data_IF_768416852321
#
_entry.id   IF_768416852321
#
_cell.length_a   1.000
_cell.length_b   1.000
_cell.length_c   1.000
_cell.angle_alpha   90.00
_cell.angle_beta   90.00
_cell.angle_gamma   90.00
#
_symmetry.space_group_name_H-M   'P 1'
#
loop_
_entity.id
_entity.type
_entity.pdbx_description
1 polymer ?
#
# COMPACT_ATOMS: atom_id res chain seq x y z
N UNK A 1 -24.30 -25.82 2.05
CA UNK A 1 -23.05 -25.79 2.24
C UNK A 1 -22.92 -23.95 2.46
N UNK A 2 -22.65 -23.59 3.67
CA UNK A 2 -22.39 -22.42 3.67
C UNK A 2 -21.18 -21.63 2.73
N UNK A 3 -21.56 -20.80 1.51
CA UNK A 3 -20.69 -20.16 0.91
C UNK A 3 -19.13 -19.56 1.73
N UNK A 4 -18.17 -20.72 1.32
CA UNK A 4 -16.86 -20.40 2.05
C UNK A 4 -16.52 -18.78 1.95
N UNK A 5 -16.53 -17.79 2.45
CA UNK A 5 -16.20 -16.18 2.60
C UNK A 5 -14.96 -16.24 2.25
N UNK A 6 -14.79 -16.03 0.15
CA UNK A 6 -13.44 -15.98 -0.23
C UNK A 6 -12.89 -14.50 0.45
N UNK A 7 -12.19 -14.44 1.40
CA UNK A 7 -11.47 -13.15 1.70
C UNK A 7 -10.27 -12.57 0.80
N UNK A 8 -9.95 -11.46 0.18
CA UNK A 8 -8.80 -10.86 -0.14
C UNK A 8 -7.53 -11.09 0.16
N UNK A 9 -6.64 -10.88 -0.81
CA UNK A 9 -5.05 -11.15 -0.26
C UNK A 9 -4.93 -9.43 -0.16
N UNK A 10 -3.59 -9.09 0.44
CA UNK A 10 -2.90 -8.03 0.30
C UNK A 10 -2.70 -7.80 -1.11
N UNK A 11 -2.25 -8.51 -1.86
CA UNK A 11 -2.42 -8.50 -3.12
C UNK A 11 -3.44 -8.03 -4.64
N UNK A 12 -4.46 -8.39 -3.84
CA UNK A 12 -5.35 -8.18 -4.81
C UNK A 12 -6.05 -6.96 -3.99
N UNK A 13 -6.20 -6.18 -3.32
CA UNK A 13 -6.21 -4.93 -2.46
C UNK A 13 -5.46 -3.79 -3.27
N UNK A 14 -4.23 -4.27 -3.06
CA UNK A 14 -3.09 -3.13 -3.84
C UNK A 14 -3.17 -3.68 -5.23
N UNK A 15 -3.09 -4.72 -5.75
CA UNK A 15 -3.00 -4.54 -6.79
C UNK A 15 -4.05 -3.47 -8.01
N UNK A 16 -5.55 -3.74 -7.22
CA UNK A 16 -6.34 -2.83 -7.50
C UNK A 16 -5.88 -1.30 -7.18
N UNK A 17 -5.83 -0.81 -5.68
CA UNK A 17 -5.46 0.10 -5.27
C UNK A 17 -4.29 1.43 -6.40
N UNK A 18 -3.15 0.42 -6.58
CA UNK A 18 -2.16 0.54 -7.64
C UNK A 18 -2.89 1.20 -9.35
N UNK A 19 -3.57 0.20 -9.57
CA UNK A 19 -4.16 0.18 -11.10
C UNK A 19 -4.84 1.44 -11.03
N UNK A 20 -5.86 1.73 -10.03
CA UNK A 20 -6.76 2.93 -9.94
C UNK A 20 -5.85 4.47 -9.65
N UNK A 21 -5.08 4.02 -8.72
CA UNK A 21 -3.67 5.57 -8.55
C UNK A 21 -3.23 5.54 -10.18
N UNK A 22 -2.58 4.89 -10.83
CA UNK A 22 -2.40 5.01 -12.00
C UNK A 22 -3.28 5.58 -13.29
N UNK A 23 -4.14 5.33 -13.19
CA UNK A 23 -5.41 5.90 -13.80
C UNK A 23 -5.68 7.45 -13.14
N UNK A 24 -5.32 7.77 -12.28
CA UNK A 24 -5.46 8.82 -12.09
C UNK A 24 -4.46 10.06 -12.51
N UNK A 25 -4.96 11.23 -12.83
CA UNK A 25 -4.01 12.56 -13.30
C UNK A 25 -2.63 13.04 -13.29
N UNK A 26 -3.21 13.17 -11.53
CA UNK A 26 -2.49 13.01 -10.91
C UNK A 26 -1.01 12.29 -10.42
N UNK A 27 -0.97 10.89 -10.67
CA UNK A 27 -0.32 10.11 -10.70
C UNK A 27 0.87 10.21 -12.07
N UNK A 28 0.49 10.33 -13.18
CA UNK A 28 1.40 10.53 -14.14
C UNK A 28 2.34 12.16 -13.88
N UNK A 29 1.19 13.16 -13.32
CA UNK A 29 1.98 14.66 -13.24
C UNK A 29 3.22 14.31 -12.33
N UNK A 30 2.77 13.75 -11.12
CA UNK A 30 4.08 13.49 -10.00
C UNK A 30 4.99 12.25 -10.55
N UNK A 31 4.82 11.27 -11.29
CA UNK A 31 5.38 10.18 -11.97
C UNK A 31 6.52 11.04 -12.79
N UNK A 32 6.20 11.94 -13.39
CA UNK A 32 7.40 12.85 -14.21
C UNK A 32 8.40 13.95 -13.28
N UNK A 33 7.47 14.61 -12.27
CA UNK A 33 8.70 14.62 -11.18
C UNK A 33 9.51 14.15 -10.59
N UNK A 34 8.95 12.46 -10.25
CA UNK A 34 10.11 11.35 -9.30
C UNK A 34 9.62 10.33 -10.71
N UNK A 35 11.21 10.02 -11.41
CA UNK A 35 11.22 8.93 -11.84
C UNK A 35 11.18 7.78 -10.97
N UNK A 36 10.54 6.64 -10.80
CA UNK A 36 10.57 5.24 -10.08
C UNK A 36 11.83 4.51 -10.41
N UNK A 37 12.58 4.08 -9.68
CA UNK A 37 13.37 2.86 -9.97
C UNK A 37 12.54 1.45 -9.84
N UNK A 38 11.63 1.68 -9.19
CA UNK A 38 11.26 0.81 -8.89
C UNK A 38 9.18 1.03 -7.93
N UNK A 39 8.81 0.30 -8.13
CA UNK A 39 7.55 0.18 -7.51
C UNK A 39 7.28 -1.87 -7.24
N UNK A 40 6.70 -2.02 -6.13
CA UNK A 40 6.87 -3.58 -5.81
C UNK A 40 5.94 -3.59 -4.44
N UNK A 41 4.86 -4.58 -4.66
CA UNK A 41 4.02 -5.59 -3.42
C UNK A 41 5.21 -6.20 -2.94
N UNK A 42 4.99 -6.28 -1.74
CA UNK A 42 6.29 -6.58 -0.48
C UNK A 42 5.86 -8.57 -0.53
N UNK A 43 6.77 -9.06 -1.03
CA UNK A 43 6.66 -10.80 -1.17
C UNK A 43 6.10 -11.22 0.40
N UNK A 44 6.64 -10.92 1.66
CA UNK A 44 6.61 -11.91 2.44
C UNK A 44 5.17 -11.28 2.44
N UNK A 45 4.25 -10.73 2.36
CA UNK A 45 2.94 -10.41 3.13
C UNK A 45 1.76 -10.35 1.87
N UNK A 46 2.33 -9.92 0.81
CA UNK A 46 1.87 -10.43 -0.23
C UNK A 46 0.07 -11.52 -0.65
N UNK A 47 0.80 -12.23 -0.25
CA UNK A 47 -0.57 -13.71 -0.23
C UNK A 47 -1.59 -13.46 1.08
N UNK A 48 -0.93 -13.06 2.08
CA UNK A 48 -1.50 -12.66 3.68
C UNK A 48 -3.21 -12.23 3.15
N UNK A 49 -3.92 -13.35 3.59
CA UNK A 49 -5.73 -12.82 3.74
C UNK A 49 -6.05 -11.85 4.63
N UNK A 50 -6.92 -11.19 3.99
CA UNK A 50 -7.50 -9.78 4.65
C UNK A 50 -8.61 -10.31 5.38
N UNK A 51 -8.63 -10.89 6.51
CA UNK A 51 -10.28 -11.08 7.37
C UNK A 51 -10.60 -10.06 7.92
N UNK A 52 -10.25 -9.55 8.30
CA UNK A 52 -10.56 -8.17 9.07
C UNK A 52 -10.34 -6.72 8.59
N UNK A 53 -11.05 -6.04 8.78
CA UNK A 53 -11.07 -4.40 8.66
C UNK A 53 -10.58 -4.11 9.78
N UNK A 54 -9.76 -4.18 10.65
CA UNK A 54 -8.99 -3.34 12.57
C UNK A 54 -7.74 -2.90 11.69
N UNK A 55 -7.64 -2.65 10.28
CA UNK A 55 -6.23 -2.12 10.27
C UNK A 55 -6.28 -0.21 9.81
N UNK A 56 -5.12 0.14 9.62
CA UNK A 56 -5.09 1.51 8.70
C UNK A 56 -3.86 1.19 7.48
N UNK A 57 -4.36 2.09 6.61
CA UNK A 57 -3.54 2.15 5.70
C UNK A 57 -2.84 3.39 5.82
N UNK A 58 -0.84 3.12 5.87
CA UNK A 58 -0.44 4.22 6.40
C UNK A 58 0.53 4.55 5.38
N UNK A 59 1.31 5.84 4.78
CA UNK A 59 2.10 5.95 3.84
C UNK A 59 3.48 6.86 4.35
N UNK A 60 4.51 6.49 4.55
CA UNK A 60 5.55 7.19 4.72
C UNK A 60 6.74 7.26 3.71
N UNK A 61 7.20 8.71 3.89
CA UNK A 61 8.19 8.96 3.12
C UNK A 61 9.63 9.04 3.68
N UNK A 62 10.70 8.50 2.95
CA UNK A 62 12.44 8.70 3.96
C UNK A 62 12.92 8.98 3.14
N UNK A 63 13.83 9.33 3.38
CA UNK A 63 15.62 9.07 2.49
C UNK A 63 16.33 8.29 3.21
N UNK A 64 16.23 7.73 2.61
CA UNK A 64 17.24 6.72 2.41
C UNK A 64 18.41 6.04 2.18
N UNK A 65 18.77 7.18 3.53
CA UNK A 65 20.80 7.99 3.09
C UNK A 65 20.79 7.86 2.07
N UNK A 66 21.97 7.18 1.30
CA UNK A 66 22.63 7.12 0.51
C UNK A 66 22.04 6.43 -1.06
N UNK A 67 20.88 6.00 -0.85
CA UNK A 67 19.98 4.34 -1.75
C UNK A 67 18.97 5.65 -2.34
N UNK A 68 18.40 6.83 -2.06
CA UNK A 68 17.65 7.67 -2.69
C UNK A 68 16.26 7.75 -2.08
N UNK A 69 15.50 7.91 -2.57
CA UNK A 69 13.95 7.99 -1.93
C UNK A 69 13.40 7.09 -1.53
N UNK A 70 12.25 6.66 -0.39
CA UNK A 70 11.23 5.39 -0.47
C UNK A 70 10.30 6.29 0.11
N UNK A 71 9.48 5.54 -0.72
CA UNK A 71 7.57 6.07 -0.38
C UNK A 71 7.40 4.62 0.51
N UNK A 72 7.11 4.02 1.58
CA UNK A 72 6.50 2.84 1.89
C UNK A 72 5.24 2.65 2.27
N UNK A 73 4.61 1.78 2.38
CA UNK A 73 3.02 1.95 2.48
C UNK A 73 2.91 0.57 3.05
N UNK A 74 2.25 1.16 4.98
CA UNK A 74 1.72 -0.58 5.82
C UNK A 74 0.46 -0.21 5.96
N UNK A 75 0.51 -1.86 5.96
CA UNK A 75 -1.01 -2.10 6.90
C UNK A 75 -0.64 -1.71 8.32
N UNK A 76 -1.35 -1.64 9.32
CA UNK A 76 -0.72 -1.37 10.99
C UNK A 76 -2.38 -1.31 11.20
N UNK A 77 -2.08 -2.33 12.50
CA UNK A 77 -3.37 -2.93 13.19
C UNK A 77 -3.66 -4.27 12.75
N UNK A 78 -4.76 -5.02 12.65
CA UNK A 78 -4.78 -6.21 12.64
C UNK A 78 -6.12 -6.76 11.42
N UNK A 79 -5.22 -7.57 10.69
CA UNK A 79 -6.31 -7.93 9.23
C UNK A 79 -6.55 -9.65 9.43
N UNK A 80 -5.62 -10.43 10.73
CA UNK A 80 -5.24 -11.73 10.01
C UNK A 80 -6.33 -12.61 10.73
N UNK A 81 -6.53 -14.19 10.35
CA UNK A 81 -7.53 -14.52 11.86
C UNK A 81 -7.14 -14.37 12.95
N UNK A 82 -6.14 -14.54 13.29
CA UNK A 82 -5.42 -14.55 14.93
C UNK A 82 -5.82 -13.29 15.56
N UNK A 83 -6.25 -12.73 16.94
CA UNK A 83 -6.41 -11.25 16.68
C UNK A 83 -4.90 -10.55 17.75
N UNK A 84 -4.44 -11.64 17.70
CA UNK A 84 -3.31 -11.52 18.46
C UNK A 84 -1.56 -11.73 18.35
N UNK A 85 -2.14 -12.01 16.84
CA UNK A 85 -0.82 -12.14 16.13
C UNK A 85 0.43 -11.01 16.35
N UNK A 86 1.64 -11.35 17.13
CA UNK A 86 2.16 -9.77 17.49
C UNK A 86 3.21 -8.67 16.36
N UNK A 87 3.27 -10.48 15.30
CA UNK A 87 3.94 -9.97 13.98
C UNK A 87 3.43 -8.78 13.26
N UNK A 88 1.90 -8.96 13.36
CA UNK A 88 1.19 -8.55 12.22
C UNK A 88 0.73 -7.19 12.70
N UNK A 89 1.31 -6.31 13.56
CA UNK A 89 0.39 -5.12 13.92
C UNK A 89 0.87 -3.60 13.29
N UNK A 90 2.19 -4.34 12.47
CA UNK A 90 2.85 -3.21 11.30
C UNK A 90 3.49 -4.33 10.21
N UNK A 91 2.98 -4.20 8.76
CA UNK A 91 3.27 -4.99 7.64
C UNK A 91 3.59 -4.19 6.88
N UNK A 92 4.72 -3.78 6.28
CA UNK A 92 5.32 -3.09 4.98
C UNK A 92 4.82 -4.04 3.82
N UNK A 93 3.63 -3.27 2.62
CA UNK A 93 2.94 -4.05 1.83
C UNK A 93 3.36 -3.30 0.74
N UNK A 94 3.93 -2.48 0.72
CA UNK A 94 4.27 -1.66 -0.94
C UNK A 94 5.20 -1.13 -0.67
N UNK A 95 5.71 -0.72 -1.74
CA UNK A 95 7.10 0.40 -1.92
C UNK A 95 7.65 1.04 -3.20
N UNK A 96 7.85 1.66 -3.10
CA UNK A 96 7.90 2.66 -4.13
C UNK A 96 9.78 3.25 -4.03
N UNK A 97 10.42 3.28 -5.24
CA UNK A 97 12.08 3.94 -4.78
C UNK A 97 12.08 5.05 -5.98
N UNK A 98 12.87 5.94 -5.89
CA UNK A 98 13.73 6.81 -6.82
C UNK A 98 14.91 6.48 -6.33
N UNK A 99 16.27 6.99 -7.32
CA UNK A 99 17.41 7.20 -6.78
C UNK A 99 17.82 8.72 -6.67
N UNK A 100 16.52 9.75 -7.47
CA UNK A 100 16.36 11.11 -6.51
C UNK A 100 16.95 11.44 -4.97
N UNK A 101 17.32 12.52 -4.92
CA UNK A 101 17.24 12.66 -3.77
C UNK A 101 17.05 14.06 -3.76
N UNK A 102 16.17 15.49 -4.57
CA UNK A 102 15.62 16.38 -4.18
C UNK A 102 14.35 16.49 -4.02
N UNK A 103 14.47 17.99 -3.06
CA UNK A 103 13.15 18.19 -2.82
C UNK A 103 11.71 17.96 -3.45
N UNK A 104 11.88 18.21 -4.76
CA UNK A 104 10.36 17.64 -5.59
C UNK A 104 10.15 16.56 -5.52
N UNK A 105 11.37 15.57 -5.84
CA UNK A 105 11.17 14.31 -5.82
C UNK A 105 10.73 13.64 -4.58
N UNK A 106 11.43 13.98 -3.40
CA UNK A 106 10.86 13.89 -2.28
C UNK A 106 8.70 14.11 -2.00
N UNK A 107 8.99 15.41 -2.10
CA UNK A 107 7.11 15.56 -2.22
C UNK A 107 6.44 14.68 -3.39
N UNK A 108 6.95 14.46 -4.69
CA UNK A 108 5.93 13.90 -5.35
C UNK A 108 6.06 12.23 -5.01
N UNK A 109 7.01 11.73 -4.09
CA UNK A 109 7.40 10.41 -3.84
C UNK A 109 5.94 10.39 -2.82
N UNK A 110 5.83 11.10 -1.99
CA UNK A 110 4.69 11.16 -0.80
C UNK A 110 3.18 11.46 -1.52
N UNK A 111 3.28 12.31 -2.28
CA UNK A 111 1.78 12.02 -3.57
C UNK A 111 1.52 11.17 -3.86
N UNK A 112 2.54 10.34 -4.80
CA UNK A 112 2.25 8.71 -4.84
C UNK A 112 1.87 8.17 -4.03
N UNK A 113 2.63 8.43 -2.91
CA UNK A 113 2.54 7.18 -1.60
C UNK A 113 0.61 7.33 -1.42
N UNK A 114 0.53 8.72 -1.13
CA UNK A 114 -0.93 8.60 -0.18
C UNK A 114 -1.90 8.59 -1.08
N UNK A 115 -1.71 8.62 -3.12
CA UNK A 115 -2.75 8.51 -3.54
C UNK A 115 -3.30 6.94 -4.25
N UNK A 116 -2.27 6.09 -3.83
CA UNK A 116 -2.20 4.74 -3.55
C UNK A 116 -3.02 4.13 -1.93
N UNK A 117 -2.39 5.19 -1.07
CA UNK A 117 -3.21 4.98 0.28
C UNK A 117 -4.74 5.48 0.31
N UNK A 118 -5.07 6.48 -0.31
CA UNK A 118 -6.55 6.61 -0.99
C UNK A 118 -7.48 5.58 -1.47
N UNK A 119 -6.52 5.20 -2.47
CA UNK A 119 -7.86 3.89 -3.09
C UNK A 119 -7.49 2.78 -2.50
N UNK A 120 -6.28 2.49 -1.81
CA UNK A 120 -6.38 1.36 -0.49
C UNK A 120 -7.97 1.25 0.29
N UNK A 121 -7.94 2.75 0.65
CA UNK A 121 -9.05 2.88 1.86
C UNK A 121 -10.71 2.58 1.23
N UNK A 122 -10.66 3.49 -0.22
CA UNK A 122 -11.60 3.27 -1.30
C UNK A 122 -12.18 1.79 -1.46
N UNK A 123 -10.91 0.86 -1.33
CA UNK A 123 -11.28 -0.65 -1.49
C UNK A 123 -11.68 -1.39 -0.54
N UNK A 124 -11.32 -1.00 0.78
CA UNK A 124 -11.69 -1.26 1.96
C UNK A 124 -13.54 -1.11 2.05
N UNK A 125 -13.23 0.00 1.55
CA UNK A 125 -14.67 0.80 2.22
C UNK A 125 -15.50 0.13 1.31
N UNK A 126 -15.45 -0.02 0.20
CA UNK A 126 -16.27 -0.48 -1.08
C UNK A 126 -16.61 -2.67 -1.05
N UNK A 127 -15.58 -3.29 0.25
CA UNK A 127 -16.05 -4.41 0.24
C UNK A 127 -15.87 -4.77 1.63
N UNK A 128 -16.66 -3.73 2.58
CA UNK A 128 -16.80 -4.02 4.22
C UNK A 128 -17.47 -5.06 4.10
N UNK A 129 -17.97 -6.30 3.48
CA UNK A 129 -18.90 -6.94 3.30
C UNK A 129 -17.73 -8.28 3.16
N UNK A 130 -16.63 -8.52 3.04
CA UNK A 130 -15.70 -9.35 2.56
C UNK A 130 -14.69 -9.19 3.71
N UNK A 131 -14.91 -8.67 5.03
CA UNK A 131 -14.19 -8.62 6.17
C UNK A 131 -15.25 -9.53 7.51
N UNK A 132 -14.71 -9.94 8.14
CA UNK A 132 -14.86 -10.64 9.23
C UNK A 132 -15.68 -9.74 10.21
#
# INVERSE_FOLDING_TARGET
MADEKRYFSVKDMFEQAVTRAKTDPRYEEYSKICELDYDLLCSTCKYDKLYRCEFDVVGEVTYGSSEGIYGDIFLYGNWSKERDDPFKSRARVYVLKTLKQDKESYLAVGMLVNLICYYANEFVATHLDRFD
#
